data_IF_376804918954
#
_entry.id   IF_376804918954
#
_cell.length_a   1.000
_cell.length_b   1.000
_cell.length_c   1.000
_cell.angle_alpha   90.00
_cell.angle_beta   90.00
_cell.angle_gamma   90.00
#
_symmetry.space_group_name_H-M   'P 1'
#
loop_
_entity.id
_entity.type
_entity.pdbx_description
1 polymer ?
#
# COMPACT_ATOMS: atom_id res chain seq x y z
N UNK A 1 -49.89 -38.36 11.88
CA UNK A 1 -49.13 -39.22 12.91
C UNK A 1 -47.72 -38.84 13.16
N UNK A 2 -47.63 -37.94 14.31
CA UNK A 2 -46.48 -37.00 14.93
C UNK A 2 -45.64 -38.16 15.93
N UNK A 3 -44.74 -38.57 15.18
CA UNK A 3 -43.80 -39.25 16.33
C UNK A 3 -43.28 -38.73 17.57
N UNK A 4 -43.46 -39.17 18.85
CA UNK A 4 -43.35 -38.76 19.99
C UNK A 4 -41.65 -38.23 20.24
N UNK A 5 -41.20 -37.05 20.43
CA UNK A 5 -39.65 -36.85 21.19
C UNK A 5 -39.09 -37.60 22.20
N UNK A 6 -38.26 -38.44 21.81
CA UNK A 6 -37.98 -39.76 22.75
C UNK A 6 -37.46 -38.74 23.90
N UNK A 7 -36.90 -37.34 24.09
CA UNK A 7 -35.99 -36.30 24.78
C UNK A 7 -36.42 -36.72 26.26
N UNK A 8 -38.21 -37.06 26.43
CA UNK A 8 -38.32 -36.80 28.10
C UNK A 8 -38.60 -38.03 28.65
N UNK A 9 -38.55 -39.17 28.16
CA UNK A 9 -38.78 -40.02 28.81
C UNK A 9 -37.81 -40.56 29.97
N UNK A 10 -38.33 -40.75 31.31
CA UNK A 10 -37.66 -41.20 32.38
C UNK A 10 -36.02 -41.78 31.92
N UNK A 11 -35.97 -42.37 31.28
CA UNK A 11 -34.21 -43.31 30.06
C UNK A 11 -33.51 -42.16 30.09
N UNK A 12 -33.83 -41.19 29.01
CA UNK A 12 -33.27 -39.82 28.91
C UNK A 12 -32.97 -39.22 30.30
N UNK A 13 -33.69 -39.33 31.12
CA UNK A 13 -33.24 -38.08 32.53
C UNK A 13 -31.91 -38.95 33.40
N UNK A 14 -32.46 -40.25 33.36
CA UNK A 14 -31.00 -41.40 34.05
C UNK A 14 -29.40 -41.30 33.60
N UNK A 15 -29.82 -41.35 31.74
CA UNK A 15 -28.73 -41.54 31.13
C UNK A 15 -27.93 -39.65 30.94
N UNK A 16 -28.59 -38.61 31.17
CA UNK A 16 -28.17 -37.51 31.77
C UNK A 16 -27.77 -37.29 32.99
N UNK A 17 -27.90 -37.36 34.08
CA UNK A 17 -27.76 -37.92 35.17
C UNK A 17 -26.52 -38.38 35.69
N UNK A 18 -26.18 -39.71 34.57
CA UNK A 18 -24.83 -40.03 34.43
C UNK A 18 -23.69 -39.19 33.70
N UNK A 19 -24.47 -38.69 32.61
CA UNK A 19 -23.24 -37.77 32.03
C UNK A 19 -22.45 -36.70 32.53
N UNK A 20 -21.17 -37.05 32.27
CA UNK A 20 -20.53 -35.71 32.90
C UNK A 20 -19.30 -34.95 31.73
N UNK A 21 -20.22 -33.66 32.02
CA UNK A 21 -19.81 -32.82 30.70
C UNK A 21 -18.29 -32.22 30.85
N UNK A 22 -17.01 -32.88 30.29
CA UNK A 22 -15.69 -32.24 30.24
C UNK A 22 -15.27 -31.19 29.76
N UNK A 23 -16.38 -30.79 28.57
CA UNK A 23 -15.60 -29.42 28.05
C UNK A 23 -17.20 -28.95 27.61
N UNK A 24 -17.62 -27.84 27.77
CA UNK A 24 -18.98 -27.10 26.98
C UNK A 24 -18.27 -26.07 25.66
N UNK A 25 -19.27 -25.39 24.90
CA UNK A 25 -18.43 -24.32 24.30
C UNK A 25 -17.66 -23.21 24.86
N UNK A 26 -18.14 -23.42 25.74
CA UNK A 26 -17.29 -21.89 26.60
C UNK A 26 -16.16 -22.11 27.04
N UNK A 27 -15.35 -23.12 27.76
CA UNK A 27 -14.23 -23.67 28.66
C UNK A 27 -13.73 -24.98 27.55
N UNK A 28 -14.00 -25.10 26.04
CA UNK A 28 -13.40 -24.52 24.88
C UNK A 28 -12.48 -23.45 24.27
N UNK A 29 -12.69 -22.28 24.94
CA UNK A 29 -12.00 -21.01 24.67
C UNK A 29 -11.31 -20.82 25.66
N UNK A 30 -11.55 -21.58 26.67
CA UNK A 30 -10.63 -20.84 28.36
C UNK A 30 -9.11 -21.69 28.31
N UNK A 31 -8.55 -20.35 28.18
CA UNK A 31 -6.67 -21.27 28.27
C UNK A 31 -6.28 -20.84 29.95
N UNK A 32 -6.13 -21.87 30.79
CA UNK A 32 -6.09 -21.92 31.99
C UNK A 32 -4.24 -21.49 32.47
N UNK A 33 -3.66 -20.87 31.45
CA UNK A 33 -2.45 -20.56 30.92
C UNK A 33 -2.19 -18.97 30.49
N UNK A 34 -3.11 -18.74 29.95
CA UNK A 34 -3.43 -17.39 29.48
C UNK A 34 -4.42 -16.49 29.85
N UNK A 35 -4.01 -14.91 30.52
CA UNK A 35 -4.86 -13.96 30.38
C UNK A 35 -4.95 -13.22 29.24
N UNK A 36 -5.99 -12.94 29.08
CA UNK A 36 -6.22 -11.75 27.06
C UNK A 36 -7.03 -10.94 28.18
N UNK A 37 -7.17 -10.26 29.52
CA UNK A 37 -7.26 -9.33 29.71
C UNK A 37 -7.10 -8.15 29.25
N UNK A 38 -6.08 -7.45 29.08
CA UNK A 38 -4.86 -6.81 27.99
C UNK A 38 -5.25 -6.80 27.00
N UNK A 39 -5.67 -8.01 25.87
CA UNK A 39 -6.37 -7.58 24.60
C UNK A 39 -7.59 -7.29 24.59
N UNK A 40 -8.79 -7.09 25.78
CA UNK A 40 -9.76 -6.88 26.28
C UNK A 40 -10.13 -5.74 26.32
N UNK A 41 -8.66 -4.99 27.38
CA UNK A 41 -8.95 -3.86 27.52
C UNK A 41 -8.10 -2.75 26.25
N UNK A 42 -7.53 -3.22 25.45
CA UNK A 42 -7.17 -2.92 24.25
C UNK A 42 -8.40 -2.62 23.26
N UNK A 43 -8.79 -3.24 22.87
CA UNK A 43 -10.20 -3.72 22.50
C UNK A 43 -11.26 -2.48 22.73
N UNK A 44 -11.61 -2.55 23.96
CA UNK A 44 -11.87 -1.74 24.66
C UNK A 44 -11.75 -0.02 24.48
N UNK A 45 -10.47 0.48 24.35
CA UNK A 45 -9.88 1.50 24.29
C UNK A 45 -9.99 2.15 22.72
N UNK A 46 -9.96 0.72 21.65
CA UNK A 46 -10.35 0.80 20.55
C UNK A 46 -11.81 1.51 20.07
N UNK A 47 -12.75 0.80 21.16
CA UNK A 47 -14.04 1.21 20.91
C UNK A 47 -14.70 2.34 21.60
N UNK A 48 -13.85 3.35 22.08
CA UNK A 48 -13.79 4.70 22.39
C UNK A 48 -12.67 5.59 22.24
N UNK A 49 -12.74 5.72 21.39
CA UNK A 49 -11.80 7.11 20.81
C UNK A 49 -12.82 8.09 19.94
N UNK A 50 -13.25 9.47 20.18
CA UNK A 50 -13.62 10.72 19.67
C UNK A 50 -12.65 11.41 18.93
N UNK A 51 -12.87 11.42 17.71
CA UNK A 51 -12.56 12.20 16.93
C UNK A 51 -10.76 12.68 16.55
N UNK A 52 -10.44 12.12 15.56
CA UNK A 52 -9.04 12.36 15.03
C UNK A 52 -9.26 13.47 14.15
N UNK A 53 -9.78 14.39 15.03
CA UNK A 53 -9.86 16.07 14.52
C UNK A 53 -8.77 16.39 15.47
N UNK A 54 -8.12 16.27 16.22
CA UNK A 54 -7.07 16.63 16.82
C UNK A 54 -5.55 16.61 16.87
N UNK A 55 -5.21 15.92 15.71
CA UNK A 55 -3.56 16.17 15.05
C UNK A 55 -3.07 16.81 14.52
N UNK A 56 -4.17 17.43 13.01
CA UNK A 56 -3.84 18.16 12.67
C UNK A 56 -3.78 19.99 13.24
N UNK A 57 -4.32 19.97 14.46
CA UNK A 57 -4.58 21.25 15.47
C UNK A 57 -3.04 21.78 16.36
N UNK A 58 -2.86 20.39 16.64
CA UNK A 58 -1.23 20.61 17.24
C UNK A 58 -0.32 20.70 16.53
N UNK A 59 -0.59 20.84 15.08
CA UNK A 59 0.16 21.08 14.08
C UNK A 59 0.77 21.92 13.24
N UNK A 60 -0.60 22.53 13.65
CA UNK A 60 -1.26 23.88 12.92
C UNK A 60 -0.79 24.71 13.77
N UNK A 61 -0.82 24.75 15.09
CA UNK A 61 -0.55 25.44 16.42
C UNK A 61 1.16 25.85 16.38
N UNK A 62 1.44 24.77 15.89
CA UNK A 62 3.49 25.06 16.18
C UNK A 62 3.71 25.78 15.05
N UNK A 63 3.42 25.74 13.65
CA UNK A 63 3.28 26.54 12.66
C UNK A 63 2.65 28.11 12.34
N UNK A 64 1.64 28.38 13.28
CA UNK A 64 0.87 29.42 13.39
C UNK A 64 1.37 30.64 14.32
N UNK A 65 2.86 30.54 14.76
CA UNK A 65 3.14 31.52 16.03
C UNK A 65 4.53 32.22 15.36
N UNK A 66 4.84 31.84 13.91
CA UNK A 66 6.36 32.64 13.84
C UNK A 66 5.70 34.10 12.88
N UNK A 67 4.57 34.12 12.77
CA UNK A 67 3.84 35.40 11.60
C UNK A 67 3.34 36.31 12.41
N UNK A 68 3.17 36.79 13.37
CA UNK A 68 2.64 38.25 13.63
C UNK A 68 3.61 39.32 14.55
N UNK A 69 4.44 39.87 14.79
CA UNK A 69 4.92 40.74 15.17
C UNK A 69 4.75 42.48 13.99
N UNK A 70 4.24 43.38 15.13
CA UNK A 70 3.66 44.30 14.33
C UNK A 70 4.85 45.32 14.03
N UNK A 71 4.73 45.34 12.21
CA UNK A 71 5.75 46.62 11.89
C UNK A 71 5.47 48.11 11.94
N UNK A 72 6.17 49.01 12.83
CA UNK A 72 5.50 50.10 13.02
C UNK A 72 5.90 50.73 11.61
N UNK A 73 5.36 51.69 10.98
CA UNK A 73 5.63 52.66 10.26
C UNK A 73 6.39 53.60 10.93
N UNK A 74 6.91 54.94 9.57
CA UNK A 74 6.76 55.96 9.39
C UNK A 74 6.40 56.37 7.57
N UNK A 75 5.68 57.69 8.21
CA UNK A 75 5.37 57.93 6.91
C UNK A 75 5.79 59.16 6.14
N UNK A 76 6.03 59.57 5.00
CA UNK A 76 7.07 60.61 4.10
C UNK A 76 6.13 62.08 4.37
N UNK A 77 6.67 62.78 4.84
CA UNK A 77 6.49 64.02 3.51
C UNK A 77 7.71 65.29 4.03
N UNK A 78 7.99 66.06 3.23
CA UNK A 78 8.99 66.89 3.21
C UNK A 78 9.07 68.29 4.32
N UNK A 79 10.17 68.72 4.27
CA UNK A 79 10.69 70.25 3.65
C UNK A 79 11.92 70.50 4.64
N UNK A 80 13.41 70.89 3.81
CA UNK A 80 13.62 71.48 4.01
C UNK A 80 15.42 71.58 4.20
N UNK A 81 16.58 71.98 3.69
CA UNK A 81 17.94 71.70 3.32
C UNK A 81 18.85 73.04 4.65
N UNK A 82 20.34 72.78 5.20
CA UNK A 82 21.23 72.38 3.75
C UNK A 82 22.37 71.74 4.70
N UNK A 83 23.54 71.33 3.77
CA UNK A 83 24.81 71.90 4.09
C UNK A 83 25.32 70.86 4.88
N UNK A 84 26.43 69.64 4.56
CA UNK A 84 27.68 69.74 5.03
C UNK A 84 28.21 68.58 4.62
N UNK A 85 29.80 68.79 3.88
CA UNK A 85 30.94 67.88 3.49
C UNK A 85 31.14 66.32 3.70
N UNK A 86 31.95 65.38 2.81
CA UNK A 86 32.39 64.07 2.95
C UNK A 86 32.09 63.14 3.82
N UNK A 87 32.46 61.94 4.22
CA UNK A 87 33.80 61.25 3.05
C UNK A 87 33.35 59.68 3.14
N UNK A 88 34.03 58.91 1.90
CA UNK A 88 33.95 57.61 1.49
C UNK A 88 34.93 56.90 2.75
N UNK A 89 34.20 55.71 2.76
CA UNK A 89 35.28 54.85 3.59
C UNK A 89 34.38 53.19 3.20
N UNK A 90 35.06 52.32 2.87
CA UNK A 90 34.74 51.25 2.77
C UNK A 90 34.48 50.38 3.47
N UNK A 91 33.51 49.12 3.33
CA UNK A 91 33.55 48.01 4.29
C UNK A 91 33.48 46.33 3.46
N UNK A 92 34.32 45.20 4.40
CA UNK A 92 34.11 44.47 3.43
C UNK A 92 32.99 43.62 2.69
N UNK A 93 32.57 43.19 1.45
CA UNK A 93 32.06 42.55 1.06
C UNK A 93 31.62 40.76 1.93
N UNK A 94 31.01 40.45 3.11
CA UNK A 94 31.18 38.98 2.99
C UNK A 94 30.31 37.96 2.09
N UNK A 95 30.97 37.57 0.84
CA UNK A 95 30.34 36.79 -0.03
C UNK A 95 29.62 35.76 1.23
N UNK A 96 28.41 35.40 1.56
CA UNK A 96 27.88 34.26 1.99
C UNK A 96 27.85 33.33 0.79
N UNK A 97 28.69 32.22 1.47
CA UNK A 97 28.79 30.85 0.53
C UNK A 97 27.53 30.47 0.68
N UNK A 98 26.20 30.14 -0.41
CA UNK A 98 24.88 29.87 -0.05
C UNK A 98 25.52 28.30 -0.37
N UNK A 99 25.14 27.58 1.19
CA UNK A 99 25.36 26.14 1.37
C UNK A 99 23.97 25.70 0.63
N UNK A 100 24.40 24.78 -0.14
CA UNK A 100 23.86 23.52 -1.40
C UNK A 100 22.50 23.38 -0.01
N UNK A 101 21.39 23.79 0.11
CA UNK A 101 20.30 23.17 1.04
C UNK A 101 20.74 21.03 0.67
N UNK A 102 20.16 20.76 1.74
CA UNK A 102 19.81 19.35 1.72
C UNK A 102 19.13 18.92 0.42
N UNK A 103 20.23 18.02 -0.18
CA UNK A 103 19.30 17.14 -1.05
C UNK A 103 18.09 16.73 -0.79
N UNK A 104 16.78 16.30 -1.31
CA UNK A 104 15.76 15.85 -0.87
C UNK A 104 16.22 14.03 -0.94
N UNK A 105 16.04 13.47 -0.29
CA UNK A 105 16.32 11.98 -0.25
C UNK A 105 15.65 11.43 -1.39
N UNK A 106 15.91 11.18 -2.29
CA UNK A 106 14.51 10.59 -3.26
C UNK A 106 14.42 8.96 -2.95
N UNK A 107 13.32 8.78 -2.31
CA UNK A 107 12.75 7.23 -1.97
C UNK A 107 13.06 6.28 -3.14
N UNK A 108 13.73 5.35 -2.42
CA UNK A 108 14.09 4.21 -3.73
C UNK A 108 13.32 2.96 -3.37
N UNK A 109 11.80 2.99 -3.04
CA UNK A 109 10.96 2.21 -2.91
C UNK A 109 10.25 2.27 -4.07
N UNK A 110 10.28 0.80 -4.63
CA UNK A 110 10.02 0.23 -6.21
C UNK A 110 8.44 0.08 -6.08
N UNK A 111 7.95 0.44 -7.42
CA UNK A 111 6.18 0.62 -7.25
C UNK A 111 6.37 -0.33 -8.42
N UNK A 112 4.71 -1.56 -8.06
CA UNK A 112 4.19 -1.97 -8.86
C UNK A 112 2.92 -1.85 -9.05
N UNK A 113 2.39 -1.39 -10.07
CA UNK A 113 0.93 -1.17 -10.64
C UNK A 113 0.36 -1.84 -11.04
N UNK A 114 -0.88 -2.30 -10.52
CA UNK A 114 -2.03 -3.44 -10.79
C UNK A 114 -3.09 -2.57 -11.27
N UNK A 115 -4.27 -3.07 -11.87
CA UNK A 115 -5.23 -2.36 -12.40
C UNK A 115 -6.10 -2.02 -11.48
N UNK A 116 -7.29 -0.80 -11.86
CA UNK A 116 -7.69 -0.49 -11.10
C UNK A 116 -9.44 -0.97 -11.17
N UNK A 117 -9.56 -1.73 -12.21
CA UNK A 117 -11.10 -2.37 -12.78
C UNK A 117 -11.18 -3.12 -12.02
N UNK A 118 -12.97 -3.12 -12.02
CA UNK A 118 -13.86 -4.75 -11.80
C UNK A 118 -13.49 -5.27 -12.59
N UNK A 119 -13.43 -6.50 -11.86
CA UNK A 119 -13.31 -8.37 -12.89
C UNK A 119 -11.77 -8.67 -12.69
N UNK A 120 -10.59 -7.48 -12.22
CA UNK A 120 -9.46 -7.92 -12.01
C UNK A 120 -9.23 -9.36 -11.14
N UNK A 121 -8.37 -10.53 -11.25
CA UNK A 121 -8.06 -11.17 -10.29
C UNK A 121 -7.29 -10.64 -9.41
N UNK A 122 -6.26 -9.50 -9.59
CA UNK A 122 -5.31 -8.97 -8.68
C UNK A 122 -5.70 -7.19 -8.65
N UNK A 123 -6.28 -7.07 -7.26
CA UNK A 123 -6.71 -5.59 -7.05
C UNK A 123 -6.20 -5.04 -5.74
N UNK A 124 -6.25 -3.90 -5.43
CA UNK A 124 -5.80 -2.96 -4.06
C UNK A 124 -6.07 -4.08 -3.03
N UNK A 125 -7.39 -4.81 -2.78
CA UNK A 125 -8.23 -5.32 -1.68
C UNK A 125 -6.96 -6.94 -1.81
N UNK A 126 -6.74 -7.36 -2.33
CA UNK A 126 -6.17 -8.52 -2.41
C UNK A 126 -4.73 -8.97 -3.03
N UNK A 127 -3.93 -7.72 -3.33
CA UNK A 127 -3.03 -7.60 -3.68
C UNK A 127 -1.45 -8.22 -2.74
N UNK A 128 -2.03 -7.92 -1.38
CA UNK A 128 -1.22 -8.58 0.05
C UNK A 128 -0.74 -10.17 -0.08
N UNK A 129 -2.42 -10.32 -0.64
CA UNK A 129 -2.02 -11.89 -0.11
C UNK A 129 -1.49 -12.56 -1.59
N UNK A 130 -1.53 -11.86 -2.56
CA UNK A 130 -0.87 -12.81 -4.16
C UNK A 130 -0.15 -12.30 -4.00
N UNK A 131 0.62 -11.13 -3.72
CA UNK A 131 2.49 -10.48 -4.20
C UNK A 131 3.20 -11.38 -3.16
N UNK A 132 2.62 -10.55 -1.27
CA UNK A 132 3.40 -11.07 -0.23
C UNK A 132 3.30 -12.47 0.24
N UNK A 133 2.33 -13.01 0.38
CA UNK A 133 1.52 -14.24 0.84
C UNK A 133 1.69 -15.77 -0.39
N UNK A 134 1.92 -15.22 -1.33
CA UNK A 134 1.98 -15.90 -2.57
C UNK A 134 0.80 -16.86 -2.51
N UNK A 135 -0.80 -16.20 -2.55
CA UNK A 135 -1.93 -17.03 -2.35
C UNK A 135 -2.74 -16.34 -2.85
N UNK A 136 -4.13 -16.65 -3.81
CA UNK A 136 -5.14 -16.26 -4.30
C UNK A 136 -6.06 -16.03 -3.12
N UNK A 137 -7.00 -15.15 -2.83
CA UNK A 137 -7.99 -14.80 -2.62
C UNK A 137 -8.94 -13.93 -3.31
N UNK A 138 -10.35 -14.03 -3.55
CA UNK A 138 -10.89 -13.21 -4.62
C UNK A 138 -11.52 -11.67 -3.96
N UNK A 139 -11.44 -10.50 -4.50
CA UNK A 139 -11.79 -9.27 -3.93
C UNK A 139 -13.12 -9.42 -3.56
N UNK A 140 -13.82 -10.53 -3.83
CA UNK A 140 -15.31 -10.39 -3.06
C UNK A 140 -14.93 -10.61 -1.66
N UNK A 141 -14.08 -12.53 -1.21
CA UNK A 141 -13.68 -12.52 -0.07
C UNK A 141 -13.14 -12.01 0.45
N UNK A 142 -12.09 -10.68 0.30
CA UNK A 142 -11.82 -9.85 1.01
C UNK A 142 -12.36 -8.90 1.38
N UNK A 143 -13.56 -8.34 0.32
CA UNK A 143 -14.64 -7.09 1.05
C UNK A 143 -15.99 -8.00 1.53
N UNK A 144 -15.88 -9.20 1.91
CA UNK A 144 -16.77 -9.58 2.93
C UNK A 144 -16.23 -9.40 4.27
N UNK A 145 -14.88 -9.23 4.26
CA UNK A 145 -14.13 -9.01 6.10
C UNK A 145 -14.27 -7.52 5.78
N UNK A 146 -14.17 -7.13 4.95
CA UNK A 146 -13.01 -5.56 5.21
C UNK A 146 -13.76 -4.77 3.95
N UNK A 147 -13.91 -3.57 3.62
CA UNK A 147 -14.78 -2.72 2.86
C UNK A 147 -14.12 -1.61 2.52
N UNK A 148 -12.90 -1.62 3.23
CA UNK A 148 -12.04 -0.47 3.19
C UNK A 148 -11.38 -0.17 2.56
N UNK A 149 -11.34 0.62 1.39
CA UNK A 149 -10.25 0.22 0.46
C UNK A 149 -9.44 1.40 0.87
N UNK A 150 -7.97 0.98 0.60
CA UNK A 150 -6.63 2.04 0.79
C UNK A 150 -6.40 2.83 -0.66
N UNK A 151 -5.82 3.16 -0.89
CA UNK A 151 -5.25 4.23 -2.30
C UNK A 151 -3.98 3.89 -3.09
N UNK A 152 -3.07 2.83 -1.77
CA UNK A 152 -1.85 2.55 -1.94
C UNK A 152 -1.40 1.38 -0.59
N UNK A 153 -0.57 0.35 -1.20
CA UNK A 153 -0.30 -0.63 -0.23
C UNK A 153 1.27 -0.79 0.12
N UNK A 154 1.99 -0.82 0.99
CA UNK A 154 2.95 -0.92 1.36
C UNK A 154 3.57 -2.75 1.54
N UNK A 155 3.86 -3.50 0.66
CA UNK A 155 4.79 -4.93 0.93
C UNK A 155 5.69 -4.39 1.84
N UNK A 156 5.73 -6.46 2.60
CA UNK A 156 7.41 -6.27 3.14
C UNK A 156 8.15 -7.65 2.44
N UNK A 157 8.53 -7.55 1.26
CA UNK A 157 9.14 -8.84 0.90
C UNK A 157 10.27 -9.62 1.44
N UNK A 158 10.88 -10.26 2.06
CA UNK A 158 11.94 -11.12 2.16
C UNK A 158 12.37 -11.56 0.97
N UNK A 159 14.12 -11.04 0.96
CA UNK A 159 14.87 -11.65 0.00
C UNK A 159 16.50 -11.34 0.67
N UNK A 160 17.06 -12.38 0.59
CA UNK A 160 18.33 -12.63 0.80
C UNK A 160 18.53 -12.57 2.11
N UNK A 161 18.13 -12.40 3.25
CA UNK A 161 18.34 -12.03 4.47
C UNK A 161 17.83 -10.17 4.66
N UNK A 162 17.54 -9.63 4.13
CA UNK A 162 16.65 -8.08 4.12
C UNK A 162 15.29 -8.70 3.88
N UNK A 163 14.14 -7.49 4.38
CA UNK A 163 13.23 -7.12 3.69
C UNK A 163 12.93 -5.80 2.99
N UNK A 164 12.92 -6.47 1.92
CA UNK A 164 12.78 -5.07 1.11
C UNK A 164 10.82 -4.47 0.96
N UNK A 165 10.45 -3.31 1.27
CA UNK A 165 9.72 -2.42 0.72
C UNK A 165 9.51 -2.23 -0.55
N UNK A 166 7.65 -2.69 -0.83
CA UNK A 166 7.67 -2.77 -1.96
C UNK A 166 6.01 -1.48 -2.29
N UNK A 167 6.27 -0.80 -2.79
CA UNK A 167 4.77 0.30 -3.25
C UNK A 167 3.65 -0.49 -3.94
N UNK A 168 2.63 -0.59 -4.02
CA UNK A 168 1.54 -0.99 -4.98
C UNK A 168 0.49 0.30 -5.00
N UNK A 169 0.29 0.61 -6.90
CA UNK A 169 -1.05 1.31 -6.66
C UNK A 169 -1.53 1.01 -7.72
N UNK A 170 -2.82 1.55 -7.79
CA UNK A 170 -3.62 1.08 -8.86
C UNK A 170 -4.21 2.16 -9.85
N UNK A 171 -3.80 3.55 -9.66
CA UNK A 171 -4.26 4.59 -10.32
C UNK A 171 -2.63 5.34 -10.11
N UNK A 172 -2.21 5.37 -11.82
CA UNK A 172 -1.02 5.36 -11.91
C UNK A 172 -1.06 6.97 -12.46
N UNK A 173 -1.96 7.60 -12.53
CA UNK A 173 -2.00 9.34 -13.33
C UNK A 173 -1.85 9.89 -11.94
N UNK A 174 -2.14 9.04 -10.91
CA UNK A 174 -1.37 9.86 -9.81
C UNK A 174 0.22 10.48 -9.22
N UNK A 175 0.84 9.29 -10.30
CA UNK A 175 2.51 8.81 -9.94
C UNK A 175 3.64 10.26 -10.49
N UNK A 176 3.97 10.88 -10.11
CA UNK A 176 4.81 12.20 -10.74
C UNK A 176 6.77 11.27 -11.48
N UNK A 177 6.58 12.04 -12.52
CA UNK A 177 7.62 11.89 -12.94
C UNK A 177 9.26 11.08 -12.61
N UNK A 178 9.37 11.65 -11.49
CA UNK A 178 10.33 10.51 -10.24
C UNK A 178 9.52 9.10 -9.66
N UNK A 179 8.56 9.02 -9.80
CA UNK A 179 7.65 7.80 -9.30
C UNK A 179 7.84 7.08 -10.63
N UNK A 180 7.77 7.06 -11.80
CA UNK A 180 7.78 6.69 -12.52
C UNK A 180 9.56 5.85 -13.18
N UNK A 181 9.92 6.49 -13.01
CA UNK A 181 11.57 6.11 -12.59
C UNK A 181 11.53 4.56 -11.67
N UNK A 182 10.61 4.60 -10.89
CA UNK A 182 10.69 3.46 -9.63
C UNK A 182 9.64 2.45 -10.14
N UNK A 183 8.42 2.15 -11.08
CA UNK A 183 7.86 1.60 -11.76
C UNK A 183 8.60 0.09 -11.91
N UNK A 184 8.42 -0.86 -11.18
CA UNK A 184 9.28 -2.01 -11.76
C UNK A 184 8.58 -2.77 -12.44
N UNK A 185 7.17 -2.89 -12.09
CA UNK A 185 6.27 -4.22 -12.97
C UNK A 185 4.47 -3.85 -12.69
N UNK A 186 3.85 -4.23 -14.12
CA UNK A 186 2.36 -3.27 -14.44
C UNK A 186 1.68 -4.88 -14.00
N UNK A 187 0.82 -5.12 -13.79
CA UNK A 187 0.03 -6.05 -14.34
C UNK A 187 -1.61 -5.50 -15.08
N UNK A 188 -1.49 -6.09 -16.11
CA UNK A 188 -2.55 -5.84 -17.63
C UNK A 188 -3.63 -6.59 -17.37
N UNK A 189 -4.72 -6.18 -17.80
CA UNK A 189 -6.14 -6.20 -17.87
C UNK A 189 -5.98 -7.04 -19.78
N UNK A 190 -5.75 -6.34 -20.92
CA UNK A 190 -5.70 -6.70 -22.23
C UNK A 190 -6.18 -5.27 -22.73
N UNK A 191 -6.84 -4.81 -22.74
CA UNK A 191 -7.57 -3.60 -23.76
C UNK A 191 -6.15 -2.30 -23.21
N UNK A 192 -6.11 -2.13 -24.83
CA UNK A 192 -4.75 -0.94 -24.97
C UNK A 192 -5.33 0.91 -24.03
N UNK A 193 -6.84 0.90 -23.73
CA UNK A 193 -6.91 2.38 -23.05
C UNK A 193 -6.83 2.22 -21.78
N UNK A 194 -5.94 0.69 -20.88
CA UNK A 194 -6.06 0.93 -19.34
C UNK A 194 -4.44 1.85 -19.89
N UNK A 195 -3.65 2.00 -20.32
CA UNK A 195 -2.44 2.93 -20.48
C UNK A 195 -2.58 4.23 -21.21
N UNK A 196 -4.33 4.67 -21.03
CA UNK A 196 -4.42 5.94 -21.22
C UNK A 196 -3.85 6.92 -19.98
N UNK A 197 -3.40 7.94 -20.62
CA UNK A 197 -2.16 9.04 -19.83
C UNK A 197 -1.26 8.65 -19.11
N UNK A 198 -0.84 7.59 -19.16
CA UNK A 198 0.68 7.00 -19.23
C UNK A 198 1.52 7.96 -19.52
N UNK A 199 2.64 7.07 -18.79
CA UNK A 199 3.90 7.67 -19.71
C UNK A 199 4.24 7.21 -20.89
N UNK A 200 5.27 7.72 -21.47
CA UNK A 200 4.95 7.31 -23.21
C UNK A 200 4.10 6.94 -23.94
N UNK A 201 3.28 7.99 -23.65
CA UNK A 201 2.02 7.92 -24.65
C UNK A 201 1.40 6.70 -24.23
N UNK A 202 0.92 6.39 -23.07
CA UNK A 202 0.21 5.19 -23.44
C UNK A 202 1.27 4.21 -24.30
N UNK A 203 1.64 3.97 -25.04
CA UNK A 203 2.49 3.01 -25.81
C UNK A 203 2.80 1.55 -25.13
N UNK A 204 1.95 0.64 -24.87
CA UNK A 204 2.47 -0.35 -24.85
C UNK A 204 3.95 -1.31 -24.81
N UNK A 205 4.25 -0.72 -26.07
CA UNK A 205 5.78 -1.49 -26.76
C UNK A 205 6.61 -0.59 -25.81
N UNK A 206 6.72 0.47 -25.39
CA UNK A 206 7.37 1.47 -24.85
C UNK A 206 7.49 0.95 -23.19
N UNK A 207 6.12 1.11 -22.96
CA UNK A 207 5.51 0.64 -21.55
C UNK A 207 6.47 -0.91 -21.10
N UNK A 208 6.39 -1.19 -21.50
CA UNK A 208 6.72 -2.86 -21.51
C UNK A 208 8.53 -2.65 -21.88
N UNK A 209 8.90 -2.30 -22.95
CA UNK A 209 10.75 -2.29 -22.70
C UNK A 209 10.72 -1.59 -21.42
N UNK A 210 10.29 -0.68 -20.16
CA UNK A 210 10.65 -0.49 -19.62
C UNK A 210 10.32 -0.83 -17.84
N UNK A 211 9.25 -1.54 -18.20
CA UNK A 211 8.49 -2.22 -16.88
C UNK A 211 8.40 -3.63 -17.57
N UNK A 212 8.57 -4.59 -16.42
CA UNK A 212 8.16 -6.03 -16.25
C UNK A 212 6.90 -5.88 -16.35
N UNK A 213 5.81 -6.67 -17.55
CA UNK A 213 4.24 -6.63 -17.26
C UNK A 213 3.40 -8.08 -17.26
N UNK A 214 2.89 -8.13 -16.63
CA UNK A 214 2.13 -9.56 -15.76
C UNK A 214 0.83 -9.14 -16.01
N UNK A 215 0.05 -10.29 -16.82
CA UNK A 215 -1.12 -10.49 -16.91
C UNK A 215 -1.53 -12.17 -15.87
N UNK A 216 -2.35 -11.97 -15.04
CA UNK A 216 -3.29 -12.56 -14.16
C UNK A 216 -4.28 -13.12 -14.54
N UNK A 217 -4.60 -14.73 -15.04
CA UNK A 217 -5.92 -15.17 -15.17
C UNK A 217 -5.69 -16.72 -14.69
N UNK A 218 -6.87 -17.08 -15.16
CA UNK A 218 -7.90 -18.55 -15.02
C UNK A 218 -6.93 -19.08 -16.51
N UNK A 219 -6.46 -20.36 -15.69
CA UNK A 219 -5.99 -21.33 -16.74
C UNK A 219 -7.12 -21.66 -17.64
N UNK A 220 -8.03 -22.15 -17.08
CA UNK A 220 -9.88 -22.44 -17.90
C UNK A 220 -9.76 -21.33 -19.36
N UNK A 221 -9.72 -20.26 -18.75
CA UNK A 221 -10.00 -19.01 -19.92
C UNK A 221 -8.91 -18.58 -20.96
N UNK A 222 -9.60 -18.25 -21.87
CA UNK A 222 -8.65 -17.54 -23.18
C UNK A 222 -7.99 -16.21 -22.85
N UNK A 223 -6.40 -16.35 -23.09
CA UNK A 223 -5.70 -15.36 -23.14
C UNK A 223 -5.98 -14.34 -24.22
N UNK A 224 -6.17 -12.97 -23.48
CA UNK A 224 -6.68 -11.70 -24.51
C UNK A 224 -5.78 -11.30 -25.55
N UNK A 225 -6.14 -11.37 -26.45
CA UNK A 225 -5.67 -11.63 -27.96
C UNK A 225 -4.40 -10.36 -28.15
N UNK A 226 -4.67 -9.32 -27.10
CA UNK A 226 -3.38 -7.81 -26.81
C UNK A 226 -2.26 -8.72 -26.18
N UNK A 227 -2.95 -9.12 -25.17
CA UNK A 227 -1.86 -9.69 -24.25
C UNK A 227 -0.50 -10.82 -25.43
N UNK A 228 -1.21 -11.85 -26.18
CA UNK A 228 -0.49 -12.43 -26.71
C UNK A 228 0.36 -11.47 -27.69
N UNK A 229 0.05 -10.29 -28.10
CA UNK A 229 0.77 -9.83 -29.13
C UNK A 229 1.76 -8.79 -28.01
N UNK A 230 1.68 -8.47 -26.97
CA UNK A 230 2.66 -7.90 -26.08
C UNK A 230 3.81 -8.77 -25.18
N UNK A 231 4.86 -8.01 -24.93
CA UNK A 231 5.56 -8.33 -23.94
C UNK A 231 5.54 -8.74 -22.37
N UNK A 232 4.45 -9.54 -22.32
CA UNK A 232 4.16 -9.85 -21.15
C UNK A 232 3.87 -10.91 -20.39
N UNK A 233 4.10 -11.51 -19.34
CA UNK A 233 3.82 -12.74 -19.22
C UNK A 233 2.42 -13.43 -17.94
N UNK A 234 2.11 -14.17 -18.42
CA UNK A 234 1.32 -14.84 -18.27
C UNK A 234 1.34 -15.88 -16.95
N UNK A 235 0.46 -15.42 -15.77
CA UNK A 235 0.34 -16.22 -14.72
C UNK A 235 -0.77 -17.29 -14.90
N UNK A 236 -0.65 -18.13 -14.61
CA UNK A 236 -2.33 -19.23 -14.84
C UNK A 236 -2.90 -19.91 -13.52
N UNK A 237 -3.53 -19.10 -12.84
CA UNK A 237 -3.77 -19.99 -11.42
C UNK A 237 -5.10 -20.20 -11.57
N UNK A 238 -4.97 -21.80 -10.60
CA UNK A 238 -6.65 -22.73 -11.14
C UNK A 238 -7.40 -22.10 -9.98
N UNK A 239 -9.02 -22.60 -10.50
CA UNK A 239 -9.91 -22.12 -9.59
C UNK A 239 -10.05 -23.17 -8.16
N UNK A 240 -9.52 -23.98 -8.75
CA UNK A 240 -9.67 -24.97 -7.56
C UNK A 240 -8.49 -25.32 -6.87
N UNK A 241 -7.73 -25.37 -7.27
CA UNK A 241 -6.08 -26.06 -7.00
C UNK A 241 -5.17 -24.62 -6.32
N UNK A 242 -5.68 -24.64 -5.47
CA UNK A 242 -4.80 -23.77 -4.50
C UNK A 242 -3.76 -23.83 -3.90
N UNK A 243 -3.44 -25.04 -4.03
CA UNK A 243 -1.99 -25.18 -3.30
C UNK A 243 -0.65 -25.15 -4.44
N UNK A 244 -0.67 -24.80 -5.81
CA UNK A 244 -0.49 -24.59 -6.69
C UNK A 244 -0.03 -23.07 -6.63
N UNK A 245 -1.16 -22.21 -6.48
CA UNK A 245 -0.96 -20.46 -6.04
C UNK A 245 0.62 -20.11 -5.88
N UNK A 246 0.75 -21.07 -5.02
CA UNK A 246 1.84 -20.39 -4.35
C UNK A 246 3.85 -20.56 -5.65
N UNK A 247 3.60 -21.74 -6.00
CA UNK A 247 4.34 -21.89 -7.10
C UNK A 247 4.41 -21.02 -8.63
N UNK A 248 3.00 -20.60 -8.78
CA UNK A 248 2.58 -20.22 -9.88
C UNK A 248 2.88 -18.77 -9.83
N UNK A 249 2.21 -18.17 -8.39
CA UNK A 249 3.10 -16.33 -7.93
C UNK A 249 4.14 -16.24 -7.78
N UNK A 250 5.38 -17.41 -7.52
CA UNK A 250 6.64 -17.08 -7.29
C UNK A 250 7.16 -17.01 -8.33
N UNK A 251 6.53 -17.29 -9.64
CA UNK A 251 7.58 -16.93 -11.03
C UNK A 251 7.32 -15.20 -11.19
N UNK A 252 6.24 -14.75 -10.39
CA UNK A 252 6.06 -13.23 -10.48
C UNK A 252 7.78 -12.75 -9.90
N UNK A 253 7.79 -13.03 -8.77
CA UNK A 253 9.07 -12.77 -8.64
C UNK A 253 10.77 -13.08 -8.90
N UNK A 254 10.54 -14.33 -9.92
CA UNK A 254 11.33 -14.64 -10.32
C UNK A 254 11.87 -13.68 -11.75
N UNK A 255 10.49 -13.87 -12.54
CA UNK A 255 10.60 -12.59 -13.43
C UNK A 255 11.10 -11.36 -13.63
N UNK A 256 10.44 -11.05 -12.03
CA UNK A 256 10.64 -9.21 -11.99
C UNK A 256 12.44 -9.26 -11.57
N UNK A 257 12.74 -9.98 -10.85
CA UNK A 257 14.21 -10.31 -10.51
C UNK A 257 15.07 -9.81 -11.54
N UNK A 258 14.61 -11.19 -12.51
CA UNK A 258 15.31 -10.75 -13.42
C UNK A 258 15.49 -9.82 -14.40
N UNK A 259 14.27 -8.92 -14.41
CA UNK A 259 13.80 -8.08 -15.50
C UNK A 259 14.66 -6.93 -14.60
N UNK A 260 14.60 -6.72 -13.80
CA UNK A 260 15.38 -5.79 -12.34
C UNK A 260 17.15 -5.83 -12.92
N UNK A 261 17.60 -6.72 -12.90
CA UNK A 261 19.31 -7.03 -12.98
C UNK A 261 19.66 -6.84 -13.95
N UNK A 262 18.84 -7.08 -15.48
CA UNK A 262 19.17 -6.42 -16.39
C UNK A 262 19.04 -5.11 -16.92
N UNK A 263 17.93 -4.25 -16.36
CA UNK A 263 18.07 -2.81 -16.16
C UNK A 263 18.80 -2.50 -15.57
N UNK A 264 18.63 -0.56 -15.69
CA UNK A 264 19.38 0.49 -14.94
C UNK A 264 18.89 0.55 -13.37
N UNK A 265 17.68 -0.29 -13.55
CA UNK A 265 17.16 -0.26 -11.83
C UNK A 265 17.92 -0.66 -10.95
N UNK A 266 18.27 -1.78 -11.37
CA UNK A 266 19.59 -2.46 -10.20
C UNK A 266 20.27 -2.19 -9.67
N UNK A 267 20.60 -0.42 -9.77
CA UNK A 267 22.09 0.06 -8.87
C UNK A 267 21.42 0.73 -7.83
N UNK A 268 19.52 0.58 -7.85
CA UNK A 268 19.29 1.25 -6.63
C UNK A 268 18.29 0.41 -5.63
N UNK A 269 17.98 -0.54 -6.73
CA UNK A 269 17.24 -1.66 -6.08
C UNK A 269 18.71 -3.14 -5.73
N UNK A 270 18.98 -2.82 -4.67
CA UNK A 270 19.75 -3.49 -4.45
C UNK A 270 19.40 -3.99 -2.94
N UNK A 271 19.62 -5.66 -2.80
CA UNK A 271 19.13 -6.17 -1.80
C UNK A 271 20.17 -7.33 -1.99
#
# INVERSE_FOLDING_TARGET
MVMPDASNDAIGRFIAEKERLRKDRTTCLESQSRDFSGVLTALKDIQVFPSVVNWNAALNQRIGSAQNRPSAAPTSNGVQRPDQRRTVSGGPVSTAVRQPGPQKRVSRVPIIIIPAGAGSLITIYNAQDILQDLRYVSTEEKKQFSNKRENELLLQIPKNGATVPYRVVDNPTRLKDDEWERVVAVFVQGPAWQFKNWKWNGNPVEIFANIAAFHLQFDELPTDPNVKKWSVQVLKLSRSKRHLDRAELHKFWEMLDRHISKSNKREWIRY
#
